data_IF_558832518178
#
_entry.id   IF_558832518178
#
_cell.length_a   1.000
_cell.length_b   1.000
_cell.length_c   1.000
_cell.angle_alpha   90.00
_cell.angle_beta   90.00
_cell.angle_gamma   90.00
#
_symmetry.space_group_name_H-M   'P 1'
#
loop_
_entity.id
_entity.type
_entity.pdbx_description
1 polymer ?
#
# COMPACT_ATOMS: atom_id res chain seq x y z
N UNK A 1 6.16 0.54 10.71
CA UNK A 1 5.16 -0.13 9.02
C UNK A 1 5.97 0.48 8.02
N UNK A 2 5.20 1.76 7.47
CA UNK A 2 5.65 2.23 6.59
C UNK A 2 6.19 3.09 6.18
N UNK A 3 6.72 4.18 7.41
CA UNK A 3 7.34 4.85 7.38
C UNK A 3 6.83 6.31 7.45
N UNK A 4 7.27 7.13 8.37
CA UNK A 4 6.50 8.46 8.38
C UNK A 4 6.34 9.52 6.93
N UNK A 5 6.76 9.25 6.16
CA UNK A 5 7.18 10.28 4.62
C UNK A 5 5.67 9.62 3.72
N UNK A 6 5.84 8.22 3.93
CA UNK A 6 4.07 7.63 2.90
C UNK A 6 3.12 8.00 3.93
N UNK A 7 3.32 7.09 5.35
CA UNK A 7 1.78 7.66 5.73
C UNK A 7 1.55 8.85 5.92
N UNK A 8 2.03 10.10 5.57
CA UNK A 8 1.61 11.07 5.84
C UNK A 8 0.88 11.54 4.29
N UNK A 9 1.73 11.17 3.39
CA UNK A 9 1.35 10.98 1.42
C UNK A 9 -0.45 10.24 1.43
N UNK A 10 -0.54 9.14 2.22
CA UNK A 10 -1.45 8.48 2.34
C UNK A 10 -3.04 9.02 2.71
N UNK A 11 -2.58 9.72 4.13
CA UNK A 11 -3.62 10.30 4.71
C UNK A 11 -4.09 11.64 3.80
N UNK A 12 -2.94 12.32 3.15
CA UNK A 12 -3.61 13.31 2.45
C UNK A 12 -4.12 13.15 1.09
N UNK A 13 -3.58 12.13 0.64
CA UNK A 13 -4.58 11.80 -0.75
C UNK A 13 -5.58 11.36 -0.56
N UNK A 14 -5.76 10.77 0.87
CA UNK A 14 -7.40 10.09 1.09
C UNK A 14 -7.91 11.28 1.38
N UNK A 15 -7.66 12.11 2.13
CA UNK A 15 -8.74 13.29 2.39
C UNK A 15 -8.73 13.33 4.32
N UNK A 16 -7.62 12.80 4.55
CA UNK A 16 -7.56 12.14 6.27
C UNK A 16 -7.54 11.34 6.64
N UNK A 17 -7.27 10.84 8.07
CA UNK A 17 -7.15 9.80 8.78
C UNK A 17 -8.22 8.80 8.22
N UNK A 18 -9.18 9.16 9.17
CA UNK A 18 -10.51 8.69 8.41
C UNK A 18 -11.30 8.02 7.36
N UNK A 19 -10.68 9.18 6.32
CA UNK A 19 -10.94 8.58 4.98
C UNK A 19 -10.51 7.86 4.35
N UNK A 20 -8.84 7.71 4.50
CA UNK A 20 -8.32 6.34 4.52
C UNK A 20 -8.45 4.59 5.18
N UNK A 21 -8.84 4.80 6.72
CA UNK A 21 -9.23 3.67 7.24
C UNK A 21 -10.64 2.93 6.67
N UNK A 22 -11.80 4.14 5.89
CA UNK A 22 -12.56 3.41 5.36
C UNK A 22 -12.46 3.14 4.28
N UNK A 23 -11.04 3.28 3.53
CA UNK A 23 -10.87 2.82 1.95
C UNK A 23 -10.29 1.32 1.95
N UNK A 24 -10.71 0.33 0.90
CA UNK A 24 -10.00 -0.33 0.15
C UNK A 24 -8.14 -0.77 -0.07
N UNK A 25 -8.20 -1.97 0.36
CA UNK A 25 -6.47 -1.95 0.13
C UNK A 25 -6.18 -2.01 -0.94
N UNK A 26 -7.20 -2.11 -2.28
CA UNK A 26 -7.00 -2.28 -3.80
C UNK A 26 -6.77 -0.46 -3.79
N UNK A 27 -7.73 0.61 -3.55
CA UNK A 27 -7.92 1.95 -3.65
C UNK A 27 -6.32 2.18 -3.04
N UNK A 28 -6.23 2.21 -1.51
CA UNK A 28 -4.89 1.93 -0.65
C UNK A 28 -3.67 2.11 -1.64
N UNK A 29 -3.83 1.20 -2.66
CA UNK A 29 -2.43 0.18 -3.38
C UNK A 29 -2.10 1.57 -4.74
N UNK A 30 -3.19 2.05 -4.93
CA UNK A 30 -3.28 2.76 -6.12
C UNK A 30 -3.63 4.05 -6.28
N UNK A 31 -3.64 4.85 -4.45
CA UNK A 31 -3.27 5.95 -4.12
C UNK A 31 -2.15 6.61 -4.91
N UNK A 32 -2.67 7.76 -5.20
CA UNK A 32 -1.56 8.71 -5.88
C UNK A 32 -1.37 8.47 -7.64
N UNK A 33 -2.07 7.49 -8.08
CA UNK A 33 -1.99 7.56 -9.39
C UNK A 33 -3.35 7.04 -10.21
N UNK A 34 -3.99 7.76 -9.55
CA UNK A 34 -5.13 8.22 -10.28
C UNK A 34 -5.56 8.51 -11.93
N UNK A 35 -4.52 9.33 -12.43
CA UNK A 35 -4.46 9.75 -13.69
C UNK A 35 -4.05 8.04 -14.05
N UNK A 36 -2.91 7.60 -13.97
CA UNK A 36 -3.20 6.31 -14.59
C UNK A 36 -4.07 4.85 -14.83
N UNK A 37 -4.75 5.45 -13.50
CA UNK A 37 -6.10 4.41 -12.98
C UNK A 37 -7.17 4.55 -13.84
N UNK A 38 -7.58 5.76 -14.28
CA UNK A 38 -8.56 6.81 -15.11
C UNK A 38 -7.82 6.15 -16.67
N UNK A 39 -7.37 6.18 -16.77
CA UNK A 39 -6.56 5.69 -18.59
C UNK A 39 -6.66 4.51 -18.40
N UNK A 40 -6.39 3.55 -17.86
CA UNK A 40 -6.56 2.22 -18.10
C UNK A 40 -8.45 1.59 -17.57
N UNK A 41 -8.75 2.61 -16.67
CA UNK A 41 -10.69 2.33 -17.33
C UNK A 41 -11.28 2.41 -18.81
N UNK A 42 -10.27 3.58 -18.63
CA UNK A 42 -11.07 3.99 -20.38
C UNK A 42 -10.70 3.48 -21.66
N UNK A 43 -9.28 3.18 -21.37
CA UNK A 43 -8.58 2.98 -22.50
C UNK A 43 -8.16 1.47 -22.82
N UNK A 44 -8.77 -0.05 -22.08
CA UNK A 44 -8.64 -0.96 -21.91
C UNK A 44 -6.86 -1.18 -21.68
N UNK A 45 -6.46 -0.15 -21.04
CA UNK A 45 -4.77 -0.36 -20.54
C UNK A 45 -4.60 -0.88 -19.07
N UNK A 46 -3.27 -1.78 -19.22
CA UNK A 46 -2.70 -2.31 -18.03
C UNK A 46 -2.94 -1.67 -16.99
N UNK A 47 -3.61 -1.47 -15.78
CA UNK A 47 -3.81 -0.87 -14.83
C UNK A 47 -2.24 -0.80 -13.86
N UNK A 48 -2.25 0.45 -13.25
CA UNK A 48 -0.83 0.92 -12.26
C UNK A 48 -0.72 -0.27 -11.16
N UNK A 49 -0.01 -0.90 -10.99
CA UNK A 49 0.48 -1.68 -10.04
C UNK A 49 0.77 -1.01 -8.63
N UNK A 50 0.89 0.26 -8.13
CA UNK A 50 1.22 0.72 -7.25
C UNK A 50 1.12 2.42 -7.28
N UNK A 51 0.51 2.99 -6.58
CA UNK A 51 0.69 4.47 -6.52
C UNK A 51 1.71 4.71 -5.61
N UNK A 52 1.65 5.66 -4.57
CA UNK A 52 2.76 6.60 -3.96
C UNK A 52 3.30 5.39 -2.86
N UNK A 53 3.08 4.22 -2.25
CA UNK A 53 3.57 3.34 -2.17
C UNK A 53 4.91 2.82 -2.48
N UNK A 54 4.81 3.04 -3.80
CA UNK A 54 6.25 2.67 -4.76
C UNK A 54 7.67 3.05 -4.08
N UNK A 55 7.49 4.29 -3.13
CA UNK A 55 8.66 4.92 -2.45
C UNK A 55 9.17 3.64 -1.73
N UNK A 56 8.05 2.61 -0.85
CA UNK A 56 8.55 1.83 -0.15
C UNK A 56 9.70 1.07 -0.67
N UNK A 57 11.11 0.81 0.04
CA UNK A 57 12.22 -0.03 0.23
C UNK A 57 12.02 -1.32 -1.05
N UNK A 58 10.96 -1.90 -0.54
CA UNK A 58 10.93 -3.07 -0.63
C UNK A 58 10.32 -3.41 -2.31
N UNK A 59 9.57 -2.26 -2.14
CA UNK A 59 8.93 -2.00 -3.99
C UNK A 59 9.80 -1.52 -4.71
N UNK A 60 10.21 -0.30 -4.76
CA UNK A 60 11.43 -0.06 -5.30
C UNK A 60 12.72 -0.89 -6.06
N UNK A 61 12.94 -1.22 -4.72
CA UNK A 61 14.56 -1.97 -4.99
C UNK A 61 13.98 -3.66 -5.42
N UNK A 62 12.87 -3.69 -5.59
CA UNK A 62 12.31 -5.65 -5.98
C UNK A 62 12.15 -5.41 -7.40
N UNK A 63 12.10 -6.56 -8.30
CA UNK A 63 12.03 -6.95 -9.60
C UNK A 63 10.62 -6.33 -10.11
N UNK A 64 10.76 -6.21 -11.72
CA UNK A 64 9.13 -5.08 -11.73
C UNK A 64 8.18 -6.64 -11.67
N UNK A 65 8.30 -8.01 -11.55
CA UNK A 65 7.61 -8.83 -12.09
C UNK A 65 6.81 -9.06 -10.25
N UNK A 66 7.54 -8.90 -9.07
CA UNK A 66 7.23 -8.86 -7.97
C UNK A 66 6.87 -7.67 -7.54
N UNK A 67 7.41 -6.38 -7.63
CA UNK A 67 6.05 -5.51 -7.32
C UNK A 67 5.30 -4.95 -7.12
N UNK A 68 4.15 -6.06 -7.55
CA UNK A 68 2.54 -5.79 -7.89
C UNK A 68 1.98 -7.01 -6.70
N UNK A 69 2.85 -7.95 -6.35
CA UNK A 69 2.77 -8.71 -5.17
C UNK A 69 2.94 -8.06 -3.52
N UNK A 70 4.45 -7.53 -4.07
CA UNK A 70 4.53 -7.10 -2.65
C UNK A 70 3.39 -5.41 -2.22
N UNK A 71 3.20 -4.72 -3.47
CA UNK A 71 2.56 -3.58 -3.44
C UNK A 71 1.31 -4.09 -2.55
N UNK A 72 0.59 -5.20 -2.99
CA UNK A 72 -0.94 -5.66 -2.80
C UNK A 72 -0.78 -6.03 -0.84
N UNK A 73 0.50 -6.67 -0.97
CA UNK A 73 0.34 -6.87 1.02
C UNK A 73 0.85 -5.63 1.35
N UNK A 74 1.76 -5.01 1.32
CA UNK A 74 1.74 -3.42 1.76
C UNK A 74 0.51 -2.90 2.43
N UNK A 75 0.14 -2.64 0.63
CA UNK A 75 -1.61 -2.09 1.29
C UNK A 75 -2.66 -2.69 2.21
N UNK A 76 -2.45 -3.97 2.09
CA UNK A 76 -3.48 -4.93 2.80
C UNK A 76 -2.50 -4.37 4.59
N UNK A 77 -1.66 -4.91 4.90
CA UNK A 77 -1.29 -4.48 6.23
C UNK A 77 -1.59 -2.65 6.35
N UNK A 78 -1.31 -1.84 5.29
CA UNK A 78 -1.59 -0.44 5.85
C UNK A 78 -3.07 -0.09 5.70
N UNK A 79 -3.53 -0.97 5.13
CA UNK A 79 -5.65 -0.61 5.76
C UNK A 79 -5.74 -1.06 7.31
N UNK A 80 -5.11 -2.11 7.54
CA UNK A 80 -5.55 -2.51 9.22
C UNK A 80 -4.91 -1.64 9.73
N UNK A 81 -3.93 -1.23 9.32
CA UNK A 81 -2.97 -0.56 10.56
C UNK A 81 -3.85 1.00 10.69
N UNK A 82 -3.94 1.59 9.31
CA UNK A 82 -5.40 3.11 9.28
C UNK A 82 -6.22 2.83 10.05
N UNK A 83 -7.16 1.38 9.90
CA UNK A 83 -7.98 0.95 10.63
C UNK A 83 -7.90 1.24 12.42
N UNK A 84 -6.76 0.80 12.83
CA UNK A 84 -6.03 0.20 14.31
C UNK A 84 -6.18 2.18 14.55
N UNK A 85 -5.57 2.78 13.97
CA UNK A 85 -5.27 4.05 14.55
C UNK A 85 -6.29 4.64 14.42
N UNK A 86 -7.21 4.81 13.32
CA UNK A 86 -8.64 5.35 13.44
C UNK A 86 -9.73 5.02 14.41
N UNK A 87 -9.81 3.86 15.19
CA UNK A 87 -10.82 3.48 15.07
C UNK A 87 -10.35 3.10 16.99
N UNK A 88 -9.02 2.44 17.67
CA UNK A 88 -8.93 1.85 18.68
C UNK A 88 -7.90 2.83 19.32
N UNK A 89 -6.91 3.31 18.51
CA UNK A 89 -5.72 4.13 18.81
C UNK A 89 -4.56 2.85 19.49
N UNK A 90 -4.62 1.94 19.37
CA UNK A 90 -3.68 0.42 19.94
C UNK A 90 -2.53 0.27 18.88
N UNK A 91 -1.51 0.88 19.28
CA UNK A 91 -0.16 0.07 18.73
C UNK A 91 0.46 -1.40 18.23
N UNK A 92 -0.52 -1.59 16.57
CA UNK A 92 -0.27 -2.68 16.09
C UNK A 92 0.98 -3.07 15.12
N UNK A 93 2.00 -1.91 15.49
CA UNK A 93 3.11 -1.51 13.89
C UNK A 93 3.54 -2.59 14.09
N UNK A 94 4.16 -3.00 15.15
CA UNK A 94 5.00 -4.25 15.15
C UNK A 94 5.07 -5.41 14.26
N UNK A 95 3.83 -5.70 14.91
CA UNK A 95 3.04 -7.41 14.32
C UNK A 95 3.06 -7.11 13.13
N UNK A 96 2.11 -5.85 12.62
CA UNK A 96 2.14 -5.72 11.18
C UNK A 96 3.57 -5.48 10.46
N UNK A 97 4.71 -5.09 10.91
CA UNK A 97 5.83 -5.14 10.38
C UNK A 97 6.32 -6.39 9.92
N UNK A 98 5.87 -7.38 11.19
CA UNK A 98 6.33 -8.81 10.62
C UNK A 98 6.15 -9.89 9.89
N UNK A 99 4.33 -9.51 10.09
CA UNK A 99 3.50 -10.09 8.77
C UNK A 99 4.11 -10.04 7.69
N UNK A 100 4.06 -8.54 7.40
CA UNK A 100 4.54 -7.68 6.27
C UNK A 100 6.22 -8.64 5.73
N UNK A 101 6.83 -8.51 6.41
CA UNK A 101 8.57 -8.62 5.90
C UNK A 101 8.02 -10.25 5.73
N UNK A 102 7.91 -11.15 6.51
CA UNK A 102 7.71 -12.28 6.30
C UNK A 102 6.82 -12.85 4.93
N UNK A 103 5.77 -12.16 4.59
CA UNK A 103 5.29 -11.87 3.34
C UNK A 103 5.81 -11.63 1.64
N UNK A 104 6.32 -10.72 2.36
CA UNK A 104 8.13 -10.01 1.08
C UNK A 104 8.87 -10.75 0.57
N UNK A 105 9.09 -11.78 2.13
CA UNK A 105 10.39 -12.65 2.00
C UNK A 105 9.65 -14.23 0.96
N UNK A 106 8.39 -14.77 1.41
CA UNK A 106 7.74 -15.88 0.59
C UNK A 106 7.49 -15.51 -0.66
N UNK A 107 7.37 -13.95 -1.19
CA UNK A 107 7.13 -13.56 -2.47
C UNK A 107 8.57 -13.52 -2.96
N UNK A 108 9.48 -13.46 -2.61
CA UNK A 108 10.95 -13.38 -2.79
C UNK A 108 11.36 -15.02 -2.95
N UNK A 109 10.69 -15.58 -2.42
CA UNK A 109 11.45 -17.12 -2.31
C UNK A 109 10.75 -17.82 -3.80
N UNK A 110 9.18 -17.14 -4.30
CA UNK A 110 8.62 -17.91 -4.71
C UNK A 110 9.44 -17.63 -6.49
N UNK A 111 10.62 -17.19 -6.72
CA UNK A 111 11.12 -16.55 -7.97
C UNK A 111 11.41 -17.74 -9.08
#
# INVERSE_FOLDING_TARGET
>A
MIGSPIGARLISLAGGLEELAKLPSSTIQVLGAEKALFRSLHKDAKPPKHGVIFQYPEIRGSPKSLRGKIARALAGKAAIAARVDAMSGKYVGDELKEELEERIESIKSER
#
